data_IF_811564938374
#
_entry.id   IF_811564938374
#
_cell.length_a   1.000
_cell.length_b   1.000
_cell.length_c   1.000
_cell.angle_alpha   90.00
_cell.angle_beta   90.00
_cell.angle_gamma   90.00
#
_symmetry.space_group_name_H-M   'P 1'
#
loop_
_entity.id
_entity.type
_entity.pdbx_description
1 polymer ?
#
# COMPACT_ATOMS: atom_id res chain seq x y z
N UNK A 1 3.30 1.62 2.36
CA UNK A 1 2.86 0.88 1.38
C UNK A 1 2.64 1.03 0.13
N UNK A 2 3.26 0.58 -0.53
CA UNK A 2 3.16 0.92 -2.64
C UNK A 2 1.95 0.48 -3.08
N UNK A 3 1.30 1.14 -3.76
CA UNK A 3 0.14 0.96 -4.49
C UNK A 3 0.63 1.25 -6.18
N UNK A 4 0.39 0.06 -6.77
CA UNK A 4 0.57 0.67 -8.24
C UNK A 4 -1.16 1.18 -8.74
N UNK A 5 -1.46 2.30 -9.40
CA UNK A 5 -2.76 3.24 -10.02
C UNK A 5 -2.18 2.82 -11.38
N UNK A 6 -3.18 2.29 -12.11
CA UNK A 6 -3.10 2.10 -13.29
C UNK A 6 -4.44 2.58 -14.54
N UNK A 7 -4.29 4.18 -14.55
CA UNK A 7 -5.45 4.86 -15.04
C UNK A 7 -5.05 5.46 -16.50
N UNK A 8 -5.63 5.70 -17.41
CA UNK A 8 -4.95 6.51 -18.24
C UNK A 8 -5.98 7.61 -18.67
N UNK A 9 -6.84 8.17 -17.67
CA UNK A 9 -7.19 9.44 -17.77
C UNK A 9 -6.19 10.46 -17.53
N UNK A 10 -5.98 11.58 -18.01
CA UNK A 10 -4.80 12.64 -18.05
C UNK A 10 -4.86 13.27 -16.61
N UNK A 11 -6.19 13.21 -16.05
CA UNK A 11 -6.18 14.44 -14.86
C UNK A 11 -6.49 13.38 -13.79
N UNK A 12 -7.47 12.68 -13.93
CA UNK A 12 -7.69 11.47 -12.83
C UNK A 12 -6.48 10.46 -12.15
N UNK A 13 -5.67 10.44 -13.25
CA UNK A 13 -4.56 9.44 -12.52
C UNK A 13 -3.96 10.23 -11.89
N UNK A 14 -3.34 10.98 -12.52
CA UNK A 14 -2.48 12.33 -11.64
C UNK A 14 -2.92 12.90 -10.27
N UNK A 15 -4.59 13.26 -10.19
CA UNK A 15 -5.19 13.58 -9.26
C UNK A 15 -5.03 12.39 -8.30
N UNK A 16 -5.74 11.22 -8.50
CA UNK A 16 -5.15 10.45 -7.16
C UNK A 16 -4.17 9.47 -6.95
N UNK A 17 -3.37 9.77 -8.07
CA UNK A 17 -1.58 9.60 -7.40
C UNK A 17 -1.20 10.99 -6.42
N UNK A 18 -1.51 12.05 -6.42
CA UNK A 18 -1.21 12.82 -6.01
C UNK A 18 -2.19 12.90 -4.15
N UNK A 19 -2.85 12.56 -4.39
CA UNK A 19 -4.09 12.21 -3.30
C UNK A 19 -3.54 11.02 -2.33
N UNK A 20 -3.05 9.99 -2.95
CA UNK A 20 -2.75 8.82 -2.32
C UNK A 20 -1.17 8.75 -1.36
N UNK A 21 -0.52 9.72 -2.65
CA UNK A 21 0.74 10.29 -1.85
C UNK A 21 0.48 11.14 -0.22
N UNK A 22 -0.31 12.14 -0.45
CA UNK A 22 -0.67 12.81 0.67
C UNK A 22 -1.26 12.12 1.77
N UNK A 23 -1.64 10.80 1.78
CA UNK A 23 -2.42 10.24 2.91
C UNK A 23 -0.91 8.71 2.71
N UNK A 24 0.17 9.38 2.99
CA UNK A 24 0.96 8.01 3.27
C UNK A 24 1.51 6.89 2.48
N UNK A 25 0.45 6.59 0.75
CA UNK A 25 1.25 5.71 0.34
C UNK A 25 2.39 5.66 -0.92
N UNK A 26 3.08 5.00 -0.96
CA UNK A 26 3.85 5.02 -2.31
C UNK A 26 3.50 4.88 -3.56
N UNK A 27 3.22 5.52 -4.41
CA UNK A 27 2.40 5.48 -5.38
C UNK A 27 3.40 5.54 -7.19
N UNK A 28 3.10 4.42 -7.87
CA UNK A 28 3.25 4.10 -8.86
C UNK A 28 2.07 4.31 -10.18
N UNK A 29 2.44 5.15 -11.19
CA UNK A 29 1.28 5.44 -12.02
C UNK A 29 1.32 4.88 -13.88
N UNK A 30 0.80 3.99 -14.08
CA UNK A 30 0.50 3.70 -15.31
C UNK A 30 -0.58 4.48 -15.82
N UNK A 31 -0.11 4.54 -17.36
CA UNK A 31 -1.15 5.00 -18.18
C UNK A 31 -1.89 4.43 -19.18
N UNK A 32 -0.93 2.91 -19.26
CA UNK A 32 -1.88 1.89 -20.40
C UNK A 32 -2.13 0.62 -19.45
N UNK A 33 -2.32 -0.44 -20.62
CA UNK A 33 -2.71 -1.51 -19.70
C UNK A 33 -1.08 -2.37 -19.76
N UNK A 34 -0.44 -2.13 -20.79
CA UNK A 34 0.94 -2.91 -21.20
C UNK A 34 1.96 -2.66 -19.97
N UNK A 35 2.21 -1.56 -19.78
CA UNK A 35 3.05 -1.04 -18.79
C UNK A 35 2.46 -1.61 -17.13
N UNK A 36 0.92 -1.14 -17.13
CA UNK A 36 0.62 -1.52 -15.92
C UNK A 36 0.93 -2.98 -15.28
N UNK A 37 0.29 -3.95 -16.64
CA UNK A 37 0.90 -5.50 -16.44
C UNK A 37 1.96 -6.03 -15.95
N UNK A 38 3.08 -4.66 -16.76
CA UNK A 38 4.52 -5.16 -16.55
C UNK A 38 4.98 -5.14 -15.38
N UNK A 39 4.67 -3.83 -14.56
CA UNK A 39 4.72 -3.41 -13.67
C UNK A 39 4.01 -4.26 -12.18
N UNK A 40 3.15 -4.57 -12.55
CA UNK A 40 2.78 -5.41 -11.81
C UNK A 40 3.48 -6.89 -11.11
N UNK A 41 4.00 -7.36 -12.62
CA UNK A 41 5.02 -7.86 -12.25
C UNK A 41 6.33 -8.38 -10.70
N UNK A 42 6.14 -7.15 -10.84
CA UNK A 42 6.69 -6.43 -9.63
C UNK A 42 6.79 -6.77 -8.50
N UNK A 43 7.40 -7.66 -7.24
CA UNK A 43 6.36 -8.22 -6.19
C UNK A 43 7.14 -7.19 -5.23
N UNK A 44 6.41 -5.85 -5.02
CA UNK A 44 6.49 -4.83 -4.48
C UNK A 44 5.49 -3.91 -3.92
N UNK A 45 4.19 -4.38 -4.26
CA UNK A 45 2.99 -3.61 -4.48
C UNK A 45 2.19 -4.76 -3.74
N UNK A 46 1.86 -3.86 -2.62
CA UNK A 46 0.87 -3.76 -1.48
C UNK A 46 -0.44 -4.47 -1.61
N UNK A 47 -1.07 -3.66 -3.09
CA UNK A 47 -2.13 -3.15 -3.48
C UNK A 47 -2.17 -2.17 -4.77
N UNK A 48 -3.10 -2.79 -5.76
CA UNK A 48 -3.64 -2.27 -7.30
C UNK A 48 -4.92 -1.69 -7.13
N UNK A 49 -4.37 -0.40 -7.65
CA UNK A 49 -6.20 0.19 -8.37
C UNK A 49 -5.90 0.15 -9.80
N UNK A 50 -7.12 -0.37 -10.24
CA UNK A 50 -6.71 -0.55 -11.73
C UNK A 50 -7.92 -0.26 -12.36
N UNK A 51 -8.22 0.61 -13.63
CA UNK A 51 -8.93 0.94 -14.16
C UNK A 51 -9.09 -0.36 -15.35
N UNK A 52 -10.62 -0.61 -15.68
CA UNK A 52 -10.53 -1.79 -17.21
C UNK A 52 -10.97 -0.89 -18.51
N UNK A 53 -11.19 0.44 -18.40
CA UNK A 53 -10.86 1.26 -19.78
C UNK A 53 -9.94 1.24 -20.56
N UNK A 54 -8.60 0.40 -19.90
CA UNK A 54 -7.51 0.97 -20.51
C UNK A 54 -6.86 0.79 -22.12
N UNK A 55 -6.11 1.52 -22.84
CA UNK A 55 -5.34 1.94 -23.87
C UNK A 55 -4.39 0.47 -23.64
N UNK A 56 -4.08 0.26 -25.13
CA UNK A 56 -3.46 -0.98 -25.56
C UNK A 56 -3.80 -2.48 -25.10
N UNK A 57 -4.51 -2.84 -23.86
CA UNK A 57 -4.62 -4.00 -23.13
C UNK A 57 -5.78 -3.59 -21.89
N UNK A 58 -7.12 -4.40 -21.81
CA UNK A 58 -7.88 -4.17 -20.73
C UNK A 58 -7.15 -4.32 -19.92
N UNK A 59 -8.30 -3.90 -18.61
CA UNK A 59 -7.97 -4.22 -17.32
C UNK A 59 -8.51 -5.63 -16.43
N UNK A 60 -9.60 -6.18 -17.34
CA UNK A 60 -9.39 -7.58 -17.52
C UNK A 60 -8.71 -8.27 -17.53
N UNK A 61 -7.76 -8.23 -18.77
CA UNK A 61 -6.78 -9.07 -19.31
C UNK A 61 -5.86 -8.89 -18.43
N UNK A 62 -5.64 -7.84 -18.25
CA UNK A 62 -4.35 -7.46 -17.26
C UNK A 62 -4.48 -8.45 -15.71
N UNK A 63 -5.97 -7.97 -15.32
CA UNK A 63 -5.82 -8.76 -14.28
C UNK A 63 -5.96 -10.29 -14.44
N UNK A 64 -7.00 -10.80 -15.28
CA UNK A 64 -6.63 -12.25 -15.66
C UNK A 64 -4.95 -13.25 -16.34
N UNK A 65 -4.21 -12.17 -16.25
CA UNK A 65 -2.64 -12.53 -16.97
C UNK A 65 -1.85 -12.57 -15.55
N UNK A 66 -2.22 -11.68 -14.03
CA UNK A 66 -1.57 -11.51 -13.22
C UNK A 66 -1.88 -12.95 -12.60
N UNK A 67 -3.15 -13.03 -12.25
CA UNK A 67 -3.83 -14.16 -12.04
C UNK A 67 -3.28 -16.04 -12.35
N UNK A 68 -2.95 -15.61 -13.42
CA UNK A 68 -2.76 -16.83 -14.39
C UNK A 68 -0.96 -17.01 -13.81
N UNK A 69 -0.06 -16.12 -13.65
CA UNK A 69 1.18 -16.23 -13.14
C UNK A 69 1.30 -15.94 -11.17
N UNK A 70 0.17 -16.40 -10.83
CA UNK A 70 -0.22 -16.87 -9.18
C UNK A 70 0.27 -15.40 -8.44
N UNK A 71 0.28 -14.53 -9.82
CA UNK A 71 0.55 -12.99 -8.66
C UNK A 71 -1.13 -12.66 -7.88
N UNK A 72 -1.00 -12.67 -6.48
CA UNK A 72 -2.58 -12.67 -5.67
C UNK A 72 -2.61 -11.14 -4.84
N UNK A 73 -1.60 -10.25 -5.72
CA UNK A 73 -1.35 -9.05 -5.10
C UNK A 73 -3.61 -8.45 -4.82
N UNK A 74 -3.51 -8.17 -3.94
CA UNK A 74 -5.09 -7.41 -4.07
C UNK A 74 -5.08 -6.14 -4.83
N UNK A 75 -6.15 -6.47 -5.56
CA UNK A 75 -6.75 -5.72 -6.58
C UNK A 75 -8.50 -4.59 -6.79
N UNK A 76 -8.15 -3.91 -6.47
CA UNK A 76 -9.25 -2.78 -6.39
C UNK A 76 -9.45 -2.14 -8.13
N UNK A 77 -11.15 -2.84 -8.42
CA UNK A 77 -11.25 -2.47 -9.64
C UNK A 77 -11.65 -0.76 -9.93
N UNK A 78 -11.25 0.20 -10.67
CA UNK A 78 -11.89 1.62 -10.68
C UNK A 78 -12.96 1.05 -12.73
N UNK A 79 -14.14 1.70 -12.26
CA UNK A 79 -15.17 1.58 -13.63
C UNK A 79 -15.49 2.35 -13.83
N UNK A 80 -15.88 2.93 -15.01
CA UNK A 80 -16.97 3.69 -15.61
C UNK A 80 -18.39 3.04 -15.92
N UNK A 81 -18.35 1.76 -16.45
CA UNK A 81 -19.30 1.00 -16.43
C UNK A 81 -19.78 0.73 -15.06
N UNK A 82 -21.38 0.53 -14.99
CA UNK A 82 -22.44 0.04 -13.82
C UNK A 82 -23.21 -1.22 -14.17
N UNK A 83 -22.64 -2.02 -15.48
CA UNK A 83 -23.39 -3.12 -16.02
C UNK A 83 -23.02 -4.25 -15.17
N UNK A 84 -24.25 -4.77 -14.20
CA UNK A 84 -23.68 -5.70 -13.41
C UNK A 84 -23.16 -6.59 -13.93
N UNK A 85 -22.99 -6.89 -15.28
CA UNK A 85 -22.14 -8.48 -15.70
C UNK A 85 -20.21 -7.93 -15.80
N UNK A 86 -20.15 -6.64 -16.12
CA UNK A 86 -19.15 -6.60 -15.97
C UNK A 86 -18.12 -6.45 -14.76
N UNK A 87 -19.26 -6.28 -13.52
CA UNK A 87 -18.69 -6.84 -12.06
C UNK A 87 -18.80 -8.15 -11.64
N UNK A 88 -19.34 -9.03 -12.21
CA UNK A 88 -19.21 -10.50 -12.86
C UNK A 88 -18.16 -11.07 -13.16
N UNK A 89 -18.19 -10.22 -14.40
CA UNK A 89 -16.65 -10.87 -15.15
C UNK A 89 -14.90 -10.29 -14.47
N UNK A 90 -15.21 -9.47 -13.71
CA UNK A 90 -13.85 -8.51 -13.06
C UNK A 90 -14.26 -9.52 -11.77
N UNK A 91 -14.81 -9.87 -11.20
CA UNK A 91 -15.03 -11.16 -9.90
C UNK A 91 -14.08 -12.61 -10.30
N UNK A 92 -14.65 -12.98 -11.18
CA UNK A 92 -14.57 -14.35 -12.21
C UNK A 92 -13.37 -13.50 -12.87
N UNK A 93 -12.82 -12.84 -13.04
CA UNK A 93 -11.08 -12.86 -13.37
C UNK A 93 -10.40 -12.45 -12.51
N UNK A 94 -10.75 -12.43 -10.81
CA UNK A 94 -10.03 -12.48 -9.57
C UNK A 94 -9.83 -11.22 -8.87
N UNK A 95 -10.99 -10.09 -9.06
CA UNK A 95 -11.06 -9.00 -8.69
C UNK A 95 -11.43 -8.92 -6.74
N UNK A 96 -10.94 -8.10 -6.07
CA UNK A 96 -11.06 -8.36 -4.89
C UNK A 96 -12.20 -7.06 -4.18
N UNK A 97 -12.51 -6.49 -5.34
CA UNK A 97 -13.09 -4.78 -4.82
C UNK A 97 -13.45 -4.62 -5.76
N UNK A 98 -14.69 -3.63 -6.56
CA UNK A 98 -15.26 -2.87 -7.39
C UNK A 98 -14.80 -1.13 -6.68
N UNK A 99 -15.18 -0.11 -7.53
CA UNK A 99 -15.28 1.07 -7.26
C UNK A 99 -16.30 1.95 -8.85
N UNK A 100 -17.42 2.53 -8.30
CA UNK A 100 -17.55 3.09 -10.10
C UNK A 100 -17.40 4.14 -9.71
N UNK A 101 -16.91 4.60 -11.11
CA UNK A 101 -16.77 6.28 -11.50
C UNK A 101 -17.91 6.76 -12.14
N UNK A 102 -18.32 8.29 -11.65
CA UNK A 102 -17.61 8.82 -10.61
C UNK A 102 -17.97 8.52 -8.85
N UNK A 103 -16.87 8.35 -7.79
CA UNK A 103 -16.38 8.13 -6.64
C UNK A 103 -16.17 9.60 -5.83
N UNK A 104 -16.47 9.25 -4.74
CA UNK A 104 -15.20 10.09 -3.85
C UNK A 104 -14.06 9.39 -3.35
N UNK A 105 -13.02 10.10 -3.15
CA UNK A 105 -12.53 9.61 -2.52
C UNK A 105 -12.40 8.99 -1.27
N UNK A 106 -13.00 9.29 -0.20
CA UNK A 106 -13.24 8.81 0.98
C UNK A 106 -13.82 7.74 0.89
N UNK A 107 -14.28 7.23 -0.21
CA UNK A 107 -15.08 5.65 -0.40
C UNK A 107 -13.92 4.85 -0.51
N UNK A 108 -13.30 5.13 -2.33
CA UNK A 108 -11.47 5.23 -2.54
C UNK A 108 -10.99 4.41 -1.00
N UNK A 109 -10.85 5.52 -0.63
CA UNK A 109 -9.84 5.13 0.78
C UNK A 109 -10.08 3.99 1.88
N UNK A 110 -11.68 3.99 2.13
CA UNK A 110 -11.98 2.88 2.83
C UNK A 110 -12.01 1.61 2.01
N UNK A 111 -12.10 1.66 1.09
CA UNK A 111 -11.96 0.13 0.26
C UNK A 111 -10.69 -0.22 0.17
N UNK A 112 -9.60 0.15 0.00
CA UNK A 112 -8.47 0.28 -0.19
C UNK A 112 -7.56 -0.32 1.30
N UNK A 113 -8.13 0.13 1.90
CA UNK A 113 -8.01 0.25 3.48
C UNK A 113 -8.60 -1.14 4.10
N UNK A 114 -9.85 -1.77 3.79
CA UNK A 114 -10.51 -2.79 3.55
C UNK A 114 -9.45 -4.03 2.85
N UNK A 115 -9.22 -4.00 1.74
CA UNK A 115 -8.52 -4.69 0.99
C UNK A 115 -7.21 -4.97 1.41
N UNK A 116 -6.38 -4.17 1.85
CA UNK A 116 -4.84 -4.03 2.83
C UNK A 116 -4.81 -5.02 4.21
N UNK A 117 -6.17 -4.89 4.73
CA UNK A 117 -6.94 -5.37 6.01
C UNK A 117 -6.90 -7.04 5.78
N UNK A 118 -7.03 -7.37 4.82
CA UNK A 118 -7.96 -8.34 4.53
C UNK A 118 -6.48 -9.51 3.76
N UNK A 119 -5.89 -8.68 3.28
CA UNK A 119 -4.28 -9.44 2.36
C UNK A 119 -3.62 -9.81 4.04
N UNK A 120 -3.48 -8.91 4.72
CA UNK A 120 -2.54 -8.95 6.06
C UNK A 120 -3.61 -9.54 7.23
N UNK A 121 -4.05 -10.46 7.36
CA UNK A 121 -5.04 -11.09 7.89
C UNK A 121 -5.46 -10.22 9.30
N UNK A 122 -5.65 -8.96 9.23
CA UNK A 122 -5.75 -8.18 10.55
C UNK A 122 -7.49 -8.07 10.68
N UNK A 123 -7.98 -8.26 11.75
CA UNK A 123 -9.48 -8.77 11.78
C UNK A 123 -9.93 -6.51 12.49
N UNK A 124 -9.27 -5.66 12.93
CA UNK A 124 -9.09 -4.51 13.85
C UNK A 124 -9.66 -3.32 12.81
N UNK A 125 -10.23 -2.57 12.89
CA UNK A 125 -10.50 -1.17 12.04
C UNK A 125 -9.25 0.02 12.31
N UNK A 126 -8.57 -0.67 13.44
CA UNK A 126 -7.34 0.15 13.65
C UNK A 126 -6.19 -0.68 13.80
N UNK A 127 -4.81 -0.12 13.55
CA UNK A 127 -3.85 -0.89 13.09
C UNK A 127 -3.20 -0.59 14.41
N UNK A 128 -3.49 -1.59 15.39
CA UNK A 128 -2.72 -2.16 16.58
C UNK A 128 -2.04 -3.14 16.37
N UNK A 129 -0.68 -3.31 16.92
CA UNK A 129 0.17 -3.82 17.39
C UNK A 129 0.84 -3.94 18.80
N UNK A 130 1.36 -4.43 19.89
CA UNK A 130 2.12 -4.32 20.62
C UNK A 130 1.81 -3.11 21.53
N UNK A 131 0.52 -2.89 21.81
CA UNK A 131 0.11 -1.64 22.70
C UNK A 131 -0.17 -0.40 21.39
N UNK A 132 0.97 -0.56 20.32
CA UNK A 132 0.66 0.23 19.56
C UNK A 132 -0.39 0.28 18.50
N UNK A 133 -0.84 1.57 18.73
CA UNK A 133 -2.22 2.23 18.22
C UNK A 133 -1.72 2.91 17.10
N UNK A 134 -1.72 2.94 15.71
CA UNK A 134 -1.44 4.39 14.44
C UNK A 134 -2.97 4.79 14.42
N UNK A 135 -3.13 6.25 14.38
CA UNK A 135 -3.84 6.74 13.71
C UNK A 135 -4.05 7.52 12.22
N UNK A 136 -4.46 6.92 11.52
CA UNK A 136 -3.86 7.29 10.09
C UNK A 136 -4.15 8.86 9.87
N UNK A 137 -5.12 9.53 10.76
CA UNK A 137 -5.88 10.95 10.49
C UNK A 137 -5.31 11.77 11.25
N UNK A 138 -4.17 11.63 12.22
CA UNK A 138 -3.05 12.29 12.70
C UNK A 138 -2.37 12.34 12.17
N UNK A 139 -1.81 11.22 12.00
CA UNK A 139 -0.15 10.35 11.49
C UNK A 139 0.36 10.49 12.91
N UNK A 140 -0.38 10.05 13.93
CA UNK A 140 0.41 9.93 14.73
C UNK A 140 0.07 8.32 15.62
N UNK A 141 0.81 7.83 16.76
CA UNK A 141 0.92 6.37 17.30
C UNK A 141 0.58 6.61 18.79
N UNK A 142 -0.60 6.06 19.49
CA UNK A 142 -0.45 6.67 20.60
C UNK A 142 0.10 4.98 21.37
N UNK A 143 0.73 5.05 22.14
CA UNK A 143 1.70 4.41 23.16
C UNK A 143 1.15 3.56 24.33
N UNK A 144 1.07 2.14 24.51
CA UNK A 144 0.46 1.50 25.78
C UNK A 144 -1.07 2.42 26.44
N UNK A 145 -1.94 2.98 25.49
CA UNK A 145 -3.21 3.40 25.64
C UNK A 145 -2.66 5.13 26.43
N UNK A 146 -1.71 5.77 26.55
CA UNK A 146 -1.80 7.04 27.26
C UNK A 146 -0.63 7.40 26.61
N UNK A 147 0.06 7.69 25.23
CA UNK A 147 0.79 8.64 25.16
C UNK A 147 0.50 8.51 23.39
N UNK A 148 0.03 9.58 22.96
CA UNK A 148 -0.16 9.91 22.01
C UNK A 148 1.50 10.70 21.14
N UNK A 149 2.05 9.99 20.42
CA UNK A 149 3.48 10.17 19.76
C UNK A 149 3.29 10.88 18.58
N UNK A 150 3.48 12.40 18.50
CA UNK A 150 3.41 12.82 16.40
C UNK A 150 4.91 12.23 15.41
N UNK A 151 3.79 12.00 14.44
CA UNK A 151 5.31 11.26 13.22
C UNK A 151 5.00 11.96 12.50
N UNK A 152 6.12 12.25 11.62
CA UNK A 152 6.95 13.10 10.31
C UNK A 152 5.87 12.09 9.31
N UNK A 153 5.59 12.90 8.46
CA UNK A 153 4.91 11.53 6.77
C UNK A 153 5.60 10.30 6.91
N UNK A 154 7.09 10.47 7.03
CA UNK A 154 8.41 9.02 6.59
C UNK A 154 8.34 8.40 8.04
N UNK A 155 8.30 8.57 8.95
CA UNK A 155 8.35 7.85 10.27
C UNK A 155 6.84 7.62 10.48
N UNK A 156 5.84 8.03 9.75
CA UNK A 156 4.44 7.37 9.93
C UNK A 156 4.31 5.92 8.69
N UNK A 157 4.47 6.24 7.33
CA UNK A 157 4.81 5.89 6.43
C UNK A 157 5.82 4.20 6.44
N UNK A 158 7.14 4.43 7.82
CA UNK A 158 7.69 3.38 8.19
C UNK A 158 7.00 2.34 9.19
N UNK A 159 6.47 3.59 10.20
CA UNK A 159 6.24 2.48 11.21
C UNK A 159 4.43 1.83 10.07
N UNK A 160 4.05 2.22 9.61
CA UNK A 160 2.65 1.41 9.02
C UNK A 160 3.17 0.46 8.20
N UNK A 161 4.23 0.35 7.44
CA UNK A 161 4.48 -0.87 6.51
C UNK A 161 5.09 -1.41 7.62
N UNK A 162 6.13 -1.44 8.93
CA UNK A 162 6.63 -2.50 9.80
C UNK A 162 5.43 -3.11 10.55
N UNK A 163 4.13 -2.16 11.41
CA UNK A 163 2.83 -2.83 11.58
C UNK A 163 1.96 -3.27 10.78
N UNK A 164 1.99 -3.51 9.75
CA UNK A 164 1.58 -4.29 8.49
C UNK A 164 1.94 -5.62 8.63
N UNK A 165 3.26 -5.56 8.67
CA UNK A 165 4.51 -7.35 8.45
C UNK A 165 4.64 -7.32 9.61
N UNK A 166 4.34 -7.64 10.92
CA UNK A 166 4.63 -7.83 12.24
C UNK A 166 5.58 -9.19 12.26
N UNK A 167 6.61 -9.48 12.86
CA UNK A 167 7.70 -10.75 12.83
C UNK A 167 8.46 -10.67 11.51
N UNK A 168 8.29 -9.98 10.52
CA UNK A 168 8.94 -10.23 9.27
C UNK A 168 9.93 -9.06 9.08
N UNK A 169 11.26 -9.99 8.84
CA UNK A 169 12.33 -9.64 8.69
C UNK A 169 12.21 -8.44 7.09
N UNK A 170 12.29 -6.54 7.06
CA UNK A 170 12.18 -6.46 5.89
C UNK A 170 13.58 -6.06 6.29
N UNK A 171 14.16 -6.26 4.14
CA UNK A 171 15.35 -5.87 3.86
C UNK A 171 15.52 -4.28 4.07
N UNK A 172 16.84 -3.29 3.75
CA UNK A 172 16.73 -2.04 3.30
C UNK A 172 16.20 -1.62 2.35
N UNK A 173 16.48 -2.46 1.24
CA UNK A 173 15.80 -2.19 -0.04
C UNK A 173 13.95 -2.29 -0.03
N UNK A 174 13.42 -3.31 0.57
CA UNK A 174 11.95 -3.33 1.15
C UNK A 174 11.59 -1.77 1.49
N UNK A 175 12.01 -1.71 2.23
CA UNK A 175 11.67 -0.26 3.26
C UNK A 175 12.51 1.00 2.52
N UNK A 176 13.18 0.69 1.46
CA UNK A 176 13.12 1.83 0.70
C UNK A 176 12.64 2.09 -0.61
N UNK A 177 12.05 1.05 -1.04
CA UNK A 177 10.93 1.32 -2.22
C UNK A 177 9.00 1.23 -1.65
N UNK A 178 9.31 0.93 -0.29
CA UNK A 178 7.97 1.15 0.30
C UNK A 178 8.02 3.19 0.81
N UNK A 179 9.17 3.49 0.50
CA UNK A 179 9.40 4.83 1.51
C UNK A 179 9.23 5.93 0.30
N UNK A 180 9.75 5.89 -0.19
CA UNK A 180 9.85 6.92 -1.94
C UNK A 180 9.28 6.30 -3.49
N UNK A 181 8.66 7.54 -3.99
CA UNK A 181 8.46 7.30 -4.88
C UNK A 181 10.40 6.88 -6.25
N UNK A 182 9.46 6.47 -7.57
CA UNK A 182 10.64 6.16 -8.64
C UNK A 182 11.56 7.81 -8.57
N UNK A 183 12.70 7.83 -8.54
CA UNK A 183 13.51 8.73 -8.74
C UNK A 183 13.97 9.66 -7.90
N UNK A 184 13.72 9.59 -6.52
CA UNK A 184 14.35 9.83 -5.18
C UNK A 184 15.90 9.15 -5.17
N UNK A 185 17.05 10.02 -5.51
CA UNK A 185 18.01 9.41 -5.13
C UNK A 185 18.26 8.61 -3.32
N UNK A 186 18.03 7.23 -3.86
CA UNK A 186 18.07 6.30 -2.60
C UNK A 186 19.23 6.02 -1.89
N UNK A 187 19.50 7.11 -1.48
CA UNK A 187 20.69 6.30 -0.26
C UNK A 187 20.57 5.24 0.94
N UNK A 188 20.86 4.59 0.83
CA UNK A 188 20.28 3.03 2.11
C UNK A 188 20.08 3.52 3.32
N UNK A 189 21.55 4.25 3.69
CA UNK A 189 21.86 5.31 4.63
C UNK A 189 20.54 5.91 5.22
N UNK A 190 19.74 6.05 4.63
CA UNK A 190 18.66 7.28 5.28
C UNK A 190 17.81 6.31 5.84
N UNK A 191 17.41 4.98 6.08
CA UNK A 191 16.76 4.28 6.48
C UNK A 191 17.17 3.98 8.08
N UNK A 192 18.30 4.64 7.95
CA UNK A 192 19.14 4.17 9.62
C UNK A 192 18.88 4.99 10.67
N UNK A 193 18.82 6.32 9.66
CA UNK A 193 18.20 7.20 10.33
C UNK A 193 16.65 7.55 10.47
N UNK A 194 16.04 7.46 10.00
CA UNK A 194 14.28 6.80 10.31
C UNK A 194 14.16 6.16 11.24
N UNK A 195 14.83 4.29 11.18
CA UNK A 195 14.77 4.00 12.36
C UNK A 195 15.51 4.11 13.99
N UNK A 196 16.42 4.97 13.89
CA UNK A 196 16.73 5.22 15.28
C UNK A 196 15.58 6.39 15.47
N UNK A 197 15.64 7.19 14.70
CA UNK A 197 14.19 8.05 14.94
C UNK A 197 13.07 7.53 15.68
N UNK A 198 12.15 6.36 14.77
CA UNK A 198 11.36 6.14 15.66
C UNK A 198 11.38 5.12 16.56
N UNK A 199 12.40 4.08 16.49
CA UNK A 199 13.07 3.72 17.91
C UNK A 199 13.28 5.05 19.48
N UNK A 200 13.35 5.84 19.20
CA UNK A 200 13.48 6.72 19.80
C UNK A 200 12.04 7.31 20.37
N UNK A 201 10.78 7.16 19.31
CA UNK A 201 9.47 7.54 20.02
C UNK A 201 8.77 6.62 20.02
N UNK A 202 9.21 5.20 19.97
CA UNK A 202 8.23 4.20 19.97
C UNK A 202 8.95 3.03 20.87
N UNK A 203 10.19 3.16 21.29
CA UNK A 203 10.82 1.72 22.32
C UNK A 203 11.96 1.52 20.92
N UNK A 204 13.01 1.29 21.62
CA UNK A 204 13.81 0.75 21.11
C UNK A 204 14.13 -0.73 20.25
N UNK A 205 13.15 -1.50 21.44
CA UNK A 205 13.27 -3.10 21.69
C UNK A 205 11.96 -3.09 20.22
N UNK A 206 11.07 -2.15 20.06
CA UNK A 206 10.30 -2.96 19.09
C UNK A 206 10.55 -2.84 17.75
N UNK A 207 11.42 -2.31 17.30
CA UNK A 207 12.20 -2.35 15.93
C UNK A 207 13.48 -3.00 16.25
N UNK A 208 14.54 -4.46 15.80
CA UNK A 208 15.51 -5.34 16.02
C UNK A 208 16.16 -5.21 14.67
N UNK A 209 17.28 -5.21 14.88
CA UNK A 209 18.02 -4.81 13.57
C UNK A 209 18.53 -6.57 13.54
N UNK A 210 17.94 -7.21 12.27
CA UNK A 210 18.84 -8.52 11.65
C UNK A 210 19.94 -8.12 10.52
N UNK A 211 21.28 -8.31 11.44
CA UNK A 211 22.32 -7.99 10.60
C UNK A 211 22.47 -9.14 9.18
N UNK A 212 22.58 -8.20 8.29
CA UNK A 212 23.00 -8.93 7.03
C UNK A 212 21.42 -9.12 6.39
N UNK A 213 20.50 -8.46 6.78
CA UNK A 213 19.04 -9.10 6.46
C UNK A 213 18.13 -7.43 6.42
N UNK A 214 18.08 -7.19 7.08
CA UNK A 214 17.66 -5.88 7.31
C UNK A 214 16.89 -5.62 8.67
N UNK A 215 15.59 -5.75 9.53
CA UNK A 215 14.62 -4.82 10.63
C UNK A 215 13.71 -5.45 10.59
N UNK A 216 13.61 -6.21 11.98
CA UNK A 216 12.03 -6.18 12.15
C UNK A 216 11.34 -5.35 13.19
N UNK A 217 10.05 -5.74 12.94
CA UNK A 217 9.12 -5.09 13.96
C UNK A 217 8.80 -5.90 14.87
N UNK A 218 8.93 -6.49 16.22
CA UNK A 218 8.67 -7.39 16.78
C UNK A 218 7.29 -7.35 17.55
N UNK A 219 6.08 -8.41 17.32
CA UNK A 219 5.20 -8.71 17.89
C UNK A 219 5.31 -9.91 18.30
N UNK A 220 4.44 -9.52 19.95
CA UNK A 220 4.94 -10.98 20.30
C UNK A 220 3.38 -11.55 20.05
N UNK A 221 3.81 -12.95 20.22
CA UNK A 221 2.88 -13.59 19.95
C UNK A 221 1.70 -14.11 21.04
#
# INVERSE_FOLDING_TARGET
MRVLLVEDDPHLGPDLRAELLRSGYAVDLADNGVDGEAMGYEDIYDLVVLDLGLPQRSGLEVLRNWRKRRNNVPVLILTARSAWQERVDGFEAGADDYLGKPFHNEELFARMTALLRRANHQISSTLEVEGLVLNEKTQSVVLDGNEEVSLTGTEYRLLRYFMHNPSRVLSKLQLVEHLYDDGAENDSNVIEAYIKMLRKKIGKERIQTKRGQGYVFIATL
#
